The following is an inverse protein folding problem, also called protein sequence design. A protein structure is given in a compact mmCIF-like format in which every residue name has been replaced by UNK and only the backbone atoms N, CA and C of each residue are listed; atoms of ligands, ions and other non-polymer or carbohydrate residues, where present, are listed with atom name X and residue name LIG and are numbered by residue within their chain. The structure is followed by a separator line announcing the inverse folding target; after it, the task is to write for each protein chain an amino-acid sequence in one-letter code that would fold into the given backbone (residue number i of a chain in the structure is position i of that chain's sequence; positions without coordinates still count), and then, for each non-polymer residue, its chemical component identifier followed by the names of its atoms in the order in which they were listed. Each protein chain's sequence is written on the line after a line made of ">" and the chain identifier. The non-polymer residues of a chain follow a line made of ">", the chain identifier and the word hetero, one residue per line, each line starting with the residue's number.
data_IF_377335979229
#
_entry.id   IF_377335979229
#
_cell.length_a   1.000
_cell.length_b   1.000
_cell.length_c   1.000
_cell.angle_alpha   90.00
_cell.angle_beta   90.00
_cell.angle_gamma   90.00
#
_symmetry.space_group_name_H-M   'P 1'
#
loop_
_entity.id
_entity.type
_entity.pdbx_description
1 polymer ?
#
# COMPACT_ATOMS: atom_id res chain seq x y z
N UNK A 1 1.91 1.78 -1.79
CA UNK A 1 2.78 3.19 -2.92
C UNK A 1 4.26 3.04 -3.08
N UNK A 2 5.12 3.30 -4.08
CA UNK A 2 6.25 3.22 -4.01
C UNK A 2 7.25 4.47 -3.32
N UNK A 3 7.95 3.87 -2.50
CA UNK A 3 8.71 5.32 -1.80
C UNK A 3 9.59 6.05 -3.07
N UNK A 4 9.07 6.83 -3.32
CA UNK A 4 9.95 7.70 -4.79
C UNK A 4 11.20 8.48 -4.07
N UNK A 5 11.27 8.64 -2.64
CA UNK A 5 12.60 9.41 -2.36
C UNK A 5 13.85 8.44 -2.04
N UNK A 6 13.45 6.97 -1.50
CA UNK A 6 14.35 6.23 -1.12
C UNK A 6 14.85 5.80 -2.25
N UNK A 7 14.27 5.54 -3.66
CA UNK A 7 14.50 5.26 -4.98
C UNK A 7 15.22 6.14 -5.75
N UNK A 8 14.89 7.65 -5.32
CA UNK A 8 15.35 8.39 -6.04
C UNK A 8 17.05 8.39 -5.51
N UNK A 9 17.20 8.21 -4.09
CA UNK A 9 18.71 8.70 -3.61
C UNK A 9 19.26 6.99 -3.85
N UNK A 10 18.73 5.95 -4.47
CA UNK A 10 19.48 4.64 -4.72
C UNK A 10 19.85 5.08 -5.91
N UNK A 11 18.79 5.31 -6.85
CA UNK A 11 19.37 5.10 -8.27
C UNK A 11 19.97 6.18 -8.87
N UNK A 12 20.35 7.58 -7.82
CA UNK A 12 20.84 8.65 -8.48
C UNK A 12 21.89 8.30 -9.39
N UNK A 13 22.75 7.52 -8.93
CA UNK A 13 24.26 7.17 -9.32
C UNK A 13 24.41 6.09 -10.33
N UNK A 14 23.30 5.69 -11.13
CA UNK A 14 22.58 4.83 -12.18
C UNK A 14 23.35 5.15 -13.21
N UNK A 15 23.21 6.40 -13.82
CA UNK A 15 23.39 6.69 -15.16
C UNK A 15 24.19 8.00 -14.96
N UNK A 16 25.74 8.28 -15.60
CA UNK A 16 26.04 9.27 -15.37
C UNK A 16 26.42 10.09 -16.82
N UNK A 17 27.15 11.24 -16.67
CA UNK A 17 27.42 12.12 -17.51
C UNK A 17 28.97 11.88 -17.95
N UNK A 18 28.81 12.05 -19.31
CA UNK A 18 30.76 12.28 -19.98
C UNK A 18 30.93 13.63 -19.61
N UNK A 19 31.96 14.12 -19.68
CA UNK A 19 32.77 15.43 -20.07
C UNK A 19 32.63 15.45 -21.46
N UNK A 20 32.23 16.83 -21.63
CA UNK A 20 32.09 17.01 -23.40
C UNK A 20 33.65 17.34 -23.50
N UNK A 21 33.93 16.97 -24.63
CA UNK A 21 35.31 17.31 -25.54
C UNK A 21 35.43 18.88 -25.58
N UNK A 22 34.93 19.72 -25.61
CA UNK A 22 35.03 21.44 -25.35
C UNK A 22 35.38 20.99 -23.84
N UNK A 23 36.88 21.73 -23.96
CA UNK A 23 37.53 22.13 -22.32
C UNK A 23 36.60 23.37 -21.81
N UNK A 24 36.17 23.92 -22.02
CA UNK A 24 35.53 25.40 -21.61
C UNK A 24 33.68 24.51 -20.87
N UNK A 25 33.73 23.56 -21.37
CA UNK A 25 32.35 22.83 -20.86
C UNK A 25 32.51 21.69 -20.33
N UNK A 26 33.62 21.51 -19.81
CA UNK A 26 34.66 20.23 -18.54
C UNK A 26 34.19 20.78 -17.19
N UNK A 27 33.21 20.87 -16.95
CA UNK A 27 32.14 21.39 -15.69
C UNK A 27 31.93 20.49 -14.55
N UNK A 28 31.52 19.19 -15.46
CA UNK A 28 30.82 18.00 -14.86
C UNK A 28 31.61 17.46 -13.47
N UNK A 29 30.83 17.78 -12.37
CA UNK A 29 31.84 16.56 -10.80
C UNK A 29 31.86 15.34 -11.02
N UNK A 30 32.86 14.92 -9.87
CA UNK A 30 32.73 13.46 -9.93
C UNK A 30 31.71 12.61 -9.42
N UNK A 31 30.66 13.17 -9.37
CA UNK A 31 29.49 12.53 -8.68
C UNK A 31 28.19 12.29 -10.09
N UNK A 32 28.66 12.81 -10.88
CA UNK A 32 28.07 13.22 -12.22
C UNK A 32 28.63 12.51 -13.34
N UNK A 33 29.55 12.44 -12.98
CA UNK A 33 30.80 11.42 -14.02
C UNK A 33 30.70 9.86 -13.72
N UNK A 34 30.72 9.42 -12.48
CA UNK A 34 30.21 8.52 -12.20
C UNK A 34 28.68 7.94 -12.31
N UNK A 35 29.47 6.73 -13.14
CA UNK A 35 28.01 5.71 -13.63
C UNK A 35 28.10 4.15 -13.28
N UNK A 36 27.32 3.51 -12.39
CA UNK A 36 27.01 2.33 -11.86
C UNK A 36 26.68 1.16 -12.68
N UNK A 37 25.77 1.78 -13.93
CA UNK A 37 25.25 1.11 -15.39
C UNK A 37 26.60 0.89 -16.07
N UNK A 38 27.38 2.05 -16.18
CA UNK A 38 28.31 2.31 -17.41
C UNK A 38 27.41 2.94 -18.82
N UNK A 39 26.40 3.29 -18.17
CA UNK A 39 25.67 4.11 -19.62
C UNK A 39 25.79 5.43 -19.45
N UNK A 40 25.77 6.26 -20.18
CA UNK A 40 26.12 7.87 -19.76
C UNK A 40 25.02 8.10 -20.85
N UNK A 41 24.09 9.51 -20.17
CA UNK A 41 23.41 10.23 -21.26
C UNK A 41 23.59 10.87 -22.01
N UNK A 42 25.35 10.95 -22.26
CA UNK A 42 26.21 11.70 -23.15
C UNK A 42 26.28 11.13 -24.54
N UNK A 43 25.72 9.86 -24.54
CA UNK A 43 25.98 8.81 -25.07
C UNK A 43 25.15 8.78 -26.38
N UNK A 44 24.26 10.05 -25.95
CA UNK A 44 22.98 10.36 -27.02
C UNK A 44 23.34 11.89 -27.51
N UNK A 45 23.98 11.80 -29.21
CA UNK A 45 24.33 13.16 -29.33
C UNK A 45 23.48 14.61 -29.18
N UNK A 46 22.11 14.11 -28.88
CA UNK A 46 21.05 15.56 -28.78
C UNK A 46 21.18 15.98 -27.23
N UNK A 47 21.80 14.43 -26.32
CA UNK A 47 22.21 15.19 -24.42
C UNK A 47 23.36 15.89 -24.38
N UNK A 48 23.90 16.36 -25.30
CA UNK A 48 25.32 17.40 -25.21
C UNK A 48 25.10 18.43 -23.51
N UNK A 49 25.98 18.14 -23.08
CA UNK A 49 26.14 19.22 -21.69
C UNK A 49 26.07 20.90 -22.43
N UNK A 50 26.87 20.87 -23.48
CA UNK A 50 26.99 22.60 -23.97
C UNK A 50 25.39 22.64 -24.15
N UNK A 51 24.65 21.97 -24.59
CA UNK A 51 23.43 21.67 -24.84
C UNK A 51 22.53 22.07 -23.84
N UNK A 52 22.43 21.90 -22.47
CA UNK A 52 21.99 21.29 -21.24
C UNK A 52 22.30 22.92 -20.38
N UNK A 53 23.94 23.26 -20.25
CA UNK A 53 24.26 24.73 -19.98
C UNK A 53 23.77 25.62 -20.62
N UNK A 54 23.48 25.90 -22.16
CA UNK A 54 22.77 26.49 -22.67
C UNK A 54 21.23 26.95 -22.76
N UNK A 55 20.08 25.87 -22.82
CA UNK A 55 19.20 25.96 -22.78
C UNK A 55 18.67 26.56 -21.00
N UNK A 56 19.28 26.01 -20.14
CA UNK A 56 18.95 26.21 -18.64
C UNK A 56 18.32 27.83 -18.55
N UNK A 57 17.44 27.91 -17.77
CA UNK A 57 17.02 29.60 -17.11
C UNK A 57 18.03 30.60 -16.88
N UNK A 58 18.70 30.40 -16.41
CA UNK A 58 19.98 31.39 -16.00
C UNK A 58 20.69 31.51 -16.32
N UNK A 59 20.74 32.76 -16.85
CA UNK A 59 22.16 33.06 -18.11
C UNK A 59 23.77 33.02 -17.20
N UNK A 60 24.00 33.14 -16.25
CA UNK A 60 25.21 33.02 -15.86
C UNK A 60 24.85 32.02 -14.59
N UNK A 61 24.55 30.90 -14.43
CA UNK A 61 25.08 29.65 -13.84
C UNK A 61 25.82 28.88 -13.20
N UNK A 62 25.87 28.81 -12.21
CA UNK A 62 27.39 28.31 -11.48
C UNK A 62 27.47 27.08 -11.95
N UNK A 63 28.97 26.58 -11.94
CA UNK A 63 29.12 24.92 -12.24
C UNK A 63 28.56 24.00 -11.04
N UNK A 64 28.73 24.86 -9.92
CA UNK A 64 28.01 23.96 -8.65
C UNK A 64 26.75 24.06 -9.02
N UNK A 65 25.91 25.37 -8.95
CA UNK A 65 24.40 25.28 -9.38
C UNK A 65 23.75 24.48 -10.74
N UNK A 66 25.22 23.79 -11.62
CA UNK A 66 25.20 23.43 -12.90
C UNK A 66 24.82 21.85 -12.20
N UNK A 67 25.87 21.25 -11.86
CA UNK A 67 25.97 19.78 -11.13
C UNK A 67 25.03 20.04 -10.54
N UNK A 68 24.13 20.89 -9.63
CA UNK A 68 22.99 20.20 -8.79
C UNK A 68 21.67 19.71 -10.19
N UNK A 69 21.71 21.06 -10.67
CA UNK A 69 20.42 20.79 -11.91
C UNK A 69 20.94 19.52 -12.59
N UNK A 70 21.75 19.07 -13.02
CA UNK A 70 21.95 17.94 -13.65
C UNK A 70 21.43 16.03 -12.77
N UNK A 71 21.70 16.65 -11.39
CA UNK A 71 21.14 15.52 -9.97
C UNK A 71 19.87 15.92 -10.19
N UNK A 72 18.95 16.67 -10.81
CA UNK A 72 17.77 16.84 -10.35
C UNK A 72 17.20 16.45 -11.68
N UNK A 73 17.63 16.82 -12.56
CA UNK A 73 17.89 16.16 -14.38
C UNK A 73 17.39 14.37 -14.04
N UNK A 74 18.28 13.96 -13.29
CA UNK A 74 18.19 12.21 -12.89
C UNK A 74 17.15 12.15 -11.87
N UNK A 75 16.99 12.89 -10.99
CA UNK A 75 15.86 12.47 -9.78
C UNK A 75 14.64 12.03 -10.35
N UNK A 76 13.99 13.58 -11.81
CA UNK A 76 13.10 13.59 -12.35
C UNK A 76 12.95 12.25 -13.36
N UNK A 77 13.76 12.30 -13.81
CA UNK A 77 13.94 10.74 -14.57
C UNK A 77 13.39 9.93 -14.33
N UNK A 78 14.04 9.33 -13.04
CA UNK A 78 13.73 8.05 -12.11
C UNK A 78 12.42 8.01 -11.84
N UNK A 79 11.87 9.42 -11.22
CA UNK A 79 10.81 9.40 -10.55
C UNK A 79 9.37 9.20 -11.87
N UNK A 80 9.80 10.04 -12.73
CA UNK A 80 9.01 9.27 -14.24
C UNK A 80 8.78 8.16 -14.91
N UNK A 81 9.97 7.15 -14.95
CA UNK A 81 9.97 6.09 -15.10
C UNK A 81 8.69 4.72 -14.34
N UNK A 82 9.28 5.47 -12.58
CA UNK A 82 8.82 4.62 -11.90
C UNK A 82 7.55 5.10 -11.56
N UNK A 83 6.45 6.01 -11.50
CA UNK A 83 5.42 6.69 -11.86
C UNK A 83 4.80 5.36 -12.77
N UNK A 84 5.30 5.71 -13.95
CA UNK A 84 4.47 4.77 -14.84
C UNK A 84 4.41 3.27 -14.90
N UNK A 85 5.43 3.08 -14.45
CA UNK A 85 5.40 1.51 -14.37
C UNK A 85 5.25 1.05 -13.26
N UNK A 86 4.78 1.25 -12.03
CA UNK A 86 4.11 1.49 -10.97
C UNK A 86 3.00 2.16 -10.67
N UNK A 87 2.40 2.49 -11.83
CA UNK A 87 1.07 3.81 -11.88
C UNK A 87 -0.24 3.01 -11.31
N UNK A 88 -0.17 1.55 -11.09
CA UNK A 88 -1.68 1.24 -10.82
C UNK A 88 -1.08 0.12 -9.49
N UNK A 89 -1.77 0.16 -8.58
CA UNK A 89 -1.94 -1.17 -7.54
C UNK A 89 -2.32 -2.56 -8.43
N UNK A 90 -1.16 -3.58 -8.62
CA UNK A 90 -1.17 -4.76 -8.55
C UNK A 90 -2.10 -5.70 -7.54
N UNK A 91 -3.51 -5.93 -7.96
CA UNK A 91 -4.11 -7.06 -7.10
C UNK A 91 -3.87 -8.26 -6.73
N UNK A 92 -3.21 -8.79 -6.04
CA UNK A 92 -2.88 -10.37 -6.08
C UNK A 92 -4.26 -11.09 -5.86
N UNK A 93 -5.02 -10.99 -5.33
CA UNK A 93 -6.15 -11.53 -5.60
C UNK A 93 -7.20 -10.45 -4.96
N UNK A 94 -8.54 -10.50 -5.10
CA UNK A 94 -9.99 -9.96 -4.68
C UNK A 94 -11.12 -10.69 -4.24
N UNK A 95 -11.53 -11.62 -3.41
CA UNK A 95 -12.57 -11.84 -3.66
C UNK A 95 -13.42 -11.85 -2.03
N UNK A 96 -14.58 -12.67 -1.62
CA UNK A 96 -15.46 -12.23 -0.23
C UNK A 96 -14.77 -13.78 0.63
N UNK A 97 -14.61 -13.40 1.45
CA UNK A 97 -14.83 -14.33 3.18
C UNK A 97 -15.56 -15.50 2.94
N UNK A 98 -16.83 -15.18 2.53
CA UNK A 98 -17.71 -16.49 2.60
C UNK A 98 -19.01 -15.66 1.51
N UNK A 99 -18.51 -16.66 0.32
CA UNK A 99 -18.95 -16.45 -1.28
C UNK A 99 -20.52 -17.45 -1.07
N UNK A 100 -20.59 -17.94 -0.87
CA UNK A 100 -21.99 -19.01 -0.58
C UNK A 100 -23.50 -18.15 -0.22
N UNK A 101 -24.46 -19.03 0.03
CA UNK A 101 -25.85 -18.84 0.21
C UNK A 101 -25.57 -18.80 1.78
N UNK A 102 -26.53 -18.09 2.59
CA UNK A 102 -26.41 -18.46 3.87
C UNK A 102 -28.06 -18.48 4.20
N UNK A 103 -28.48 -18.92 5.29
CA UNK A 103 -30.38 -18.95 5.47
C UNK A 103 -30.56 -18.42 6.66
N UNK A 104 -31.21 -17.19 7.29
CA UNK A 104 -31.33 -16.90 8.27
C UNK A 104 -32.30 -17.16 9.16
N UNK A 105 -32.30 -17.82 9.41
CA UNK A 105 -33.54 -19.07 9.96
C UNK A 105 -32.72 -19.06 11.71
N UNK A 106 -31.59 -19.62 11.98
CA UNK A 106 -31.15 -19.78 13.45
C UNK A 106 -30.29 -18.72 13.85
N UNK A 107 -30.01 -18.62 15.10
CA UNK A 107 -28.77 -17.21 15.80
C UNK A 107 -28.14 -17.70 16.76
N UNK A 108 -26.69 -17.20 16.36
CA UNK A 108 -25.28 -17.77 16.94
C UNK A 108 -25.56 -16.93 18.19
N UNK A 109 -25.19 -17.93 19.11
CA UNK A 109 -24.84 -17.87 20.79
C UNK A 109 -23.40 -17.38 20.53
N UNK A 110 -23.15 -15.90 21.07
CA UNK A 110 -22.07 -15.27 20.64
C UNK A 110 -21.66 -15.66 22.35
N UNK A 111 -20.05 -15.88 22.65
CA UNK A 111 -19.88 -16.01 23.86
C UNK A 111 -18.87 -14.53 24.22
N UNK A 112 -19.18 -13.76 25.92
CA UNK A 112 -18.56 -13.20 25.95
C UNK A 112 -17.09 -12.79 25.98
N UNK A 113 -17.63 -11.10 25.22
CA UNK A 113 -15.92 -10.49 25.09
C UNK A 113 -15.48 -10.61 23.52
N UNK A 114 -14.30 -10.32 23.15
CA UNK A 114 -14.05 -10.41 21.79
C UNK A 114 -14.72 -11.34 20.70
N UNK A 115 -15.33 -10.88 19.46
CA UNK A 115 -15.58 -12.48 18.55
C UNK A 115 -15.83 -11.67 17.18
N UNK A 116 -14.61 -12.56 16.16
CA UNK A 116 -14.38 -11.76 14.91
C UNK A 116 -13.56 -13.17 14.23
N UNK A 117 -12.83 -12.42 13.56
CA UNK A 117 -11.72 -12.95 12.65
C UNK A 117 -10.78 -12.61 12.80
N UNK A 118 -9.65 -13.65 13.24
CA UNK A 118 -7.56 -13.63 13.11
C UNK A 118 -7.17 -13.45 11.52
N UNK A 119 -6.32 -12.41 11.24
CA UNK A 119 -5.65 -12.31 9.80
C UNK A 119 -4.19 -12.64 9.93
N UNK A 120 -3.73 -13.60 9.34
CA UNK A 120 -2.35 -13.75 9.32
C UNK A 120 -1.99 -13.38 7.47
N UNK A 121 -0.96 -12.03 7.49
CA UNK A 121 -0.23 -12.33 6.32
C UNK A 121 0.96 -13.10 6.22
N UNK A 122 0.91 -13.52 5.06
CA UNK A 122 2.68 -14.21 4.63
C UNK A 122 3.90 -13.45 4.98
N UNK A 123 4.59 -14.56 4.93
CA UNK A 123 6.26 -13.82 5.33
C UNK A 123 6.44 -13.22 3.97
N UNK A 124 5.83 -13.76 2.98
CA UNK A 124 6.27 -13.03 2.00
C UNK A 124 6.43 -11.24 1.91
N UNK A 125 7.49 -10.67 1.37
CA UNK A 125 8.13 -9.45 1.30
C UNK A 125 6.87 -8.91 0.67
N UNK A 126 6.42 -7.62 1.04
CA UNK A 126 5.85 -6.35 0.42
C UNK A 126 4.09 -7.07 0.63
N UNK A 127 3.35 -7.97 0.93
CA UNK A 127 2.46 -8.14 0.99
C UNK A 127 1.03 -7.11 1.72
N UNK A 128 0.17 -6.41 0.74
CA UNK A 128 -0.39 -5.44 1.72
C UNK A 128 -1.87 -6.15 1.53
N UNK A 129 -3.16 -5.81 2.28
CA UNK A 129 -4.43 -5.86 2.16
C UNK A 129 -5.16 -4.83 2.40
N UNK A 130 -6.41 -4.98 1.62
CA UNK A 130 -7.57 -3.53 2.04
C UNK A 130 -8.73 -4.87 2.23
N UNK A 131 -9.46 -3.26 3.37
CA UNK A 131 -10.65 -4.42 3.32
C UNK A 131 -11.85 -3.46 3.07
N UNK A 132 -12.75 -3.79 1.86
CA UNK A 132 -13.43 -2.33 1.40
C UNK A 132 -14.43 -2.34 1.56
N UNK A 133 -15.01 -3.11 2.27
CA UNK A 133 -16.54 -3.90 2.98
C UNK A 133 -17.01 -4.74 3.85
N UNK A 134 -17.65 -4.56 4.75
CA UNK A 134 -18.36 -5.52 5.63
C UNK A 134 -20.06 -5.94 5.49
N UNK A 135 -19.98 -7.27 5.37
CA UNK A 135 -21.54 -7.47 5.19
C UNK A 135 -21.84 -8.46 6.55
N UNK A 136 -22.35 -7.95 7.68
CA UNK A 136 -23.24 -8.12 8.61
C UNK A 136 -24.80 -8.41 8.33
N UNK A 137 -24.80 -9.66 9.01
CA UNK A 137 -26.35 -9.96 9.15
C UNK A 137 -26.91 -10.54 10.35
N UNK A 138 -27.30 -10.00 11.17
CA UNK A 138 -27.88 -9.58 12.58
C UNK A 138 -29.61 -9.65 12.63
N UNK A 139 -29.99 -10.56 13.51
CA UNK A 139 -31.24 -9.94 14.35
C UNK A 139 -31.47 -8.62 15.03
N UNK A 140 -32.78 -8.20 14.39
CA UNK A 140 -33.19 -7.14 15.47
C UNK A 140 -32.25 -5.62 14.67
N UNK A 141 -32.50 -4.67 15.49
CA UNK A 141 -31.41 -3.42 15.55
C UNK A 141 -30.87 -2.96 16.62
N UNK A 142 -29.37 -1.66 16.19
CA UNK A 142 -28.82 -1.58 16.98
C UNK A 142 -27.62 -0.98 16.45
N UNK A 143 -26.26 -0.87 17.19
CA UNK A 143 -25.14 -0.58 16.88
C UNK A 143 -23.78 -1.53 17.29
N UNK A 144 -23.20 -1.53 16.38
CA UNK A 144 -22.10 -2.33 16.34
C UNK A 144 -20.36 -1.41 16.66
N UNK A 145 -19.98 -1.33 17.57
CA UNK A 145 -18.48 -1.23 17.27
C UNK A 145 -17.36 -1.84 16.51
N UNK A 146 -17.16 -1.76 15.06
CA UNK A 146 -16.44 -2.94 14.56
C UNK A 146 -15.05 -1.94 14.89
N UNK A 147 -14.08 -3.24 15.29
CA UNK A 147 -12.23 -3.04 15.62
C UNK A 147 -11.51 -3.69 14.59
N UNK A 148 -10.42 -2.83 14.54
CA UNK A 148 -9.37 -3.62 13.73
C UNK A 148 -8.18 -3.49 14.61
N UNK A 149 -7.69 -4.96 14.90
CA UNK A 149 -6.37 -4.20 15.85
C UNK A 149 -5.19 -5.37 15.01
N UNK A 150 -4.19 -4.56 15.51
CA UNK A 150 -2.37 -5.59 15.28
C UNK A 150 -1.98 -5.93 16.56
N UNK A 151 -1.48 -6.67 16.66
CA UNK A 151 -0.43 -7.35 17.68
C UNK A 151 0.38 -6.46 18.44
N UNK A 152 0.97 -5.70 17.56
CA UNK A 152 1.77 -4.66 18.17
C UNK A 152 1.88 -3.54 18.81
N UNK A 153 -0.02 -3.24 18.71
CA UNK A 153 -0.58 -2.19 19.20
C UNK A 153 -1.31 -2.29 20.04
N UNK A 154 -1.16 -1.45 21.42
CA UNK A 154 -2.60 -1.83 22.19
C UNK A 154 -3.95 -0.65 22.11
N UNK A 155 -3.85 -0.24 21.05
CA UNK A 155 -4.59 0.91 20.31
C UNK A 155 -5.44 0.25 19.24
N UNK A 156 -6.60 -0.13 18.47
CA UNK A 156 -7.11 -0.63 17.47
C UNK A 156 -6.34 0.40 16.53
N UNK A 157 -6.32 0.30 14.96
CA UNK A 157 -5.99 0.70 13.94
C UNK A 157 -6.91 1.68 13.52
N UNK A 158 -8.39 0.83 13.62
CA UNK A 158 -9.32 1.48 12.93
C UNK A 158 -10.55 1.22 13.94
N UNK A 159 -11.32 1.82 14.10
CA UNK A 159 -12.23 2.01 14.50
C UNK A 159 -14.31 2.44 13.62
N UNK A 160 -14.68 1.50 13.80
CA UNK A 160 -16.18 2.43 13.24
C UNK A 160 -17.36 2.03 13.81
N UNK A 161 -18.02 2.96 14.14
CA UNK A 161 -19.58 2.59 14.68
C UNK A 161 -20.49 2.30 13.58
N UNK A 162 -20.62 0.41 13.03
CA UNK A 162 -21.80 0.56 12.26
C UNK A 162 -23.63 0.30 12.88
N UNK A 163 -24.17 1.12 12.32
CA UNK A 163 -25.77 1.10 12.84
C UNK A 163 -26.30 0.24 12.14
N UNK A 164 -26.95 -1.26 12.63
CA UNK A 164 -28.02 -2.45 12.01
C UNK A 164 -29.27 -1.69 11.38
N UNK A 165 -29.88 -1.27 10.78
CA UNK A 165 -31.33 -1.26 10.76
C UNK A 165 -31.80 -2.28 9.55
N UNK A 166 -31.01 -3.29 9.38
CA UNK A 166 -31.94 -4.58 8.27
C UNK A 166 -30.90 -5.56 8.70
N UNK A 167 -31.98 -6.87 8.26
CA UNK A 167 -31.31 -8.33 8.91
C UNK A 167 -30.07 -8.18 7.92
N UNK A 168 -29.59 -7.53 6.80
CA UNK A 168 -28.29 -7.51 5.92
C UNK A 168 -28.04 -6.06 5.62
N UNK A 169 -27.21 -5.76 7.01
CA UNK A 169 -26.43 -4.51 6.66
C UNK A 169 -24.79 -4.30 6.08
N UNK A 170 -24.90 -3.66 5.00
CA UNK A 170 -23.40 -3.69 4.11
C UNK A 170 -22.77 -2.39 4.50
N UNK A 171 -21.61 -1.90 4.82
CA UNK A 171 -21.27 -0.92 5.90
C UNK A 171 -19.69 -1.34 4.86
N UNK A 172 -19.29 0.04 4.42
CA UNK A 172 -18.01 0.35 3.32
C UNK A 172 -16.91 1.27 4.16
N UNK A 173 -15.37 0.04 4.32
CA UNK A 173 -14.71 0.99 5.29
C UNK A 173 -13.76 1.09 4.50
N UNK A 174 -12.90 0.74 3.28
CA UNK A 174 -11.90 1.27 2.82
C UNK A 174 -10.40 0.95 3.70
N UNK A 175 -10.90 0.24 4.77
CA UNK A 175 -9.55 0.15 5.63
C UNK A 175 -7.99 -0.68 4.75
N UNK A 176 -7.03 0.21 4.74
CA UNK A 176 -5.91 -0.48 4.04
C UNK A 176 -4.73 -0.60 5.22
N UNK A 177 -3.99 -1.90 4.81
CA UNK A 177 -3.03 -2.82 5.77
C UNK A 177 -1.66 -2.83 4.88
N UNK A 178 -1.27 -1.53 4.89
CA UNK A 178 0.24 -1.76 4.29
C UNK A 178 1.57 -1.58 5.15
N UNK A 179 2.63 -1.58 4.26
CA UNK A 179 3.87 -1.42 4.95
C UNK A 179 4.27 0.23 5.31
N UNK A 180 3.72 0.74 4.83
CA UNK A 180 3.76 2.25 5.26
C UNK A 180 3.43 2.71 6.95
N UNK A 181 3.64 2.08 7.62
CA UNK A 181 2.95 2.43 9.35
C UNK A 181 4.42 1.46 9.88
N UNK A 182 3.89 1.91 11.06
CA UNK A 182 4.91 1.45 12.48
C UNK A 182 4.70 0.04 12.81
N UNK A 183 3.27 -0.43 12.42
CA UNK A 183 2.62 -1.95 12.80
C UNK A 183 2.92 -2.89 11.32
N UNK A 184 4.14 -2.81 10.73
CA UNK A 184 4.62 -3.84 9.66
C UNK A 184 4.77 -5.13 10.23
N UNK A 185 3.84 -5.64 10.40
CA UNK A 185 4.09 -7.59 10.56
C UNK A 185 4.03 -7.32 11.81
N UNK A 186 2.64 -8.58 12.18
CA UNK A 186 1.70 -9.06 13.22
C UNK A 186 0.60 -9.36 13.07
N UNK A 187 -0.14 -10.29 13.71
CA UNK A 187 -1.28 -11.15 13.53
C UNK A 187 -2.31 -9.92 13.52
N UNK A 188 -3.34 -9.58 12.81
CA UNK A 188 -4.75 -8.75 12.81
C UNK A 188 -5.36 -9.37 12.86
N UNK A 189 -6.46 -8.76 13.59
CA UNK A 189 -7.97 -8.87 14.55
C UNK A 189 -8.64 -8.13 14.13
N UNK A 190 -9.94 -8.53 13.41
CA UNK A 190 -11.14 -7.77 12.67
C UNK A 190 -12.18 -7.96 13.41
N UNK A 191 -12.97 -7.62 14.44
CA UNK A 191 -14.29 -7.96 15.29
C UNK A 191 -14.93 -6.70 16.17
N UNK A 192 -15.81 -7.29 16.68
CA UNK A 192 -16.65 -6.86 17.39
C UNK A 192 -16.66 -7.15 19.26
N UNK A 193 -17.22 -6.47 19.95
CA UNK A 193 -17.39 -6.97 21.77
C UNK A 193 -18.71 -7.25 21.70
N UNK A 194 -18.58 -8.26 22.23
CA UNK A 194 -20.22 -8.81 22.23
C UNK A 194 -20.89 -8.19 24.17
N UNK A 195 -20.04 -7.74 24.73
CA UNK A 195 -20.78 -6.83 26.23
C UNK A 195 -21.64 -5.73 25.83
N UNK A 196 -22.68 -6.23 26.43
CA UNK A 196 -23.57 -4.92 25.54
C UNK A 196 -24.02 -4.77 24.56
N UNK A 197 -24.42 -5.63 23.31
CA UNK A 197 -24.71 -5.71 22.62
C UNK A 197 -26.50 -6.31 22.63
N UNK A 198 -27.07 -5.89 21.67
CA UNK A 198 -28.62 -6.13 22.10
C UNK A 198 -29.13 -6.66 20.41
N UNK A 199 -27.82 -7.00 19.53
CA UNK A 199 -28.81 -7.75 18.75
C UNK A 199 -27.66 -9.38 18.49
N UNK A 200 -28.30 -10.22 18.12
CA UNK A 200 -27.63 -11.74 17.92
C UNK A 200 -27.73 -11.88 16.01
N UNK A 201 -26.34 -12.67 16.16
CA UNK A 201 -25.81 -12.71 14.10
C UNK A 201 -26.41 -13.97 13.93
N UNK A 202 -26.79 -14.33 12.73
CA UNK A 202 -27.17 -15.41 11.87
C UNK A 202 -26.36 -16.58 11.92
N UNK A 203 -26.72 -17.52 12.10
CA UNK A 203 -25.83 -18.67 11.76
C UNK A 203 -25.58 -19.01 10.18
N UNK A 204 -24.47 -19.38 9.67
CA UNK A 204 -23.73 -19.68 8.88
C UNK A 204 -23.91 -21.23 8.28
N UNK A 205 -25.29 -21.61 8.70
CA UNK A 205 -24.83 -23.24 8.51
C UNK A 205 -25.44 -24.09 7.35
N UNK A 206 -26.04 -23.13 6.42
CA UNK A 206 -26.76 -23.76 5.10
C UNK A 206 -25.48 -24.33 4.04
N UNK A 207 -26.06 -25.13 3.96
CA UNK A 207 -25.22 -26.18 2.88
C UNK A 207 -23.33 -25.58 3.40
N UNK A 208 -22.69 -24.84 2.15
CA UNK A 208 -21.63 -24.54 2.18
C UNK A 208 -21.42 -22.95 2.71
N UNK A 209 -22.14 -22.97 3.16
CA UNK A 209 -22.37 -21.22 3.79
C UNK A 209 -21.30 -20.73 5.05
N UNK A 210 -20.83 -21.81 5.72
CA UNK A 210 -19.81 -21.47 6.57
C UNK A 210 -18.47 -21.81 6.05
N UNK A 211 -18.40 -22.73 4.78
CA UNK A 211 -17.28 -22.37 4.07
C UNK A 211 -16.24 -21.08 3.98
N UNK A 212 -15.13 -21.18 4.42
CA UNK A 212 -14.24 -20.08 3.75
C UNK A 212 -13.24 -19.87 2.81
N UNK A 213 -13.43 -19.16 1.58
CA UNK A 213 -12.52 -18.67 0.53
C UNK A 213 -11.16 -18.96 1.22
N UNK A 214 -10.58 -19.51 1.10
CA UNK A 214 -9.05 -19.61 0.33
C UNK A 214 -7.92 -18.39 -0.50
N UNK A 215 -7.52 -17.33 0.28
CA UNK A 215 -7.00 -16.18 -0.23
C UNK A 215 -5.22 -16.61 -0.39
N UNK A 216 -4.58 -16.15 -1.47
CA UNK A 216 -3.79 -16.42 -1.88
C UNK A 216 -2.23 -15.43 -0.78
N UNK A 217 -1.95 -15.93 -0.03
CA UNK A 217 -0.84 -15.14 0.99
C UNK A 217 -1.14 -14.14 2.21
N UNK A 218 -3.09 -14.88 2.36
CA UNK A 218 -3.21 -14.43 3.58
C UNK A 218 -4.67 -15.56 4.13
N UNK A 219 -3.86 -15.98 5.53
CA UNK A 219 -4.66 -16.68 6.48
C UNK A 219 -5.93 -16.18 7.36
N UNK A 220 -7.31 -16.48 7.06
CA UNK A 220 -8.03 -16.38 7.69
C UNK A 220 -9.04 -16.94 8.87
N UNK A 221 -8.95 -17.30 10.10
CA UNK A 221 -9.02 -17.88 10.94
C UNK A 221 -10.29 -17.72 12.01
N UNK A 222 -11.44 -17.76 12.61
CA UNK A 222 -12.32 -17.33 13.59
C UNK A 222 -11.81 -17.31 14.62
N UNK A 223 -12.47 -16.21 15.72
CA UNK A 223 -11.56 -16.39 16.82
C UNK A 223 -12.89 -16.22 17.93
#
# INVERSE_FOLDING_TARGET
>A
MVNINKIQTALVGLVGFNQPYNPDYAIVDVDNLASESGYFATDNPYAKIEFIKDNQDYYDISDKDFNKLLVTLKKSAISNVVNQVFSSYDFLERDVLFKNATKKTELETLPIGFVGYRIKVSNAKNTAFKINRVLLDFDGTGNIELLLWNTASRTPLYTKTVTITTDHQIEVLGWTLDNSGETYKGEYYIGYNTTGLTIEPFKRDYNSGSVMTSLKNISVEKV
#
